data_IF_179744832720
#
_entry.id   IF_179744832720
#
_cell.length_a   1.000
_cell.length_b   1.000
_cell.length_c   1.000
_cell.angle_alpha   90.00
_cell.angle_beta   90.00
_cell.angle_gamma   90.00
#
_symmetry.space_group_name_H-M   'P 1'
#
loop_
_entity.id
_entity.type
_entity.pdbx_description
1 polymer ?
#
# COMPACT_ATOMS: atom_id res chain seq x y z
N UNK A 1 -63.80 39.47 3.37
CA UNK A 1 -61.98 39.50 3.76
C UNK A 1 -61.67 39.96 2.47
N UNK A 2 -59.96 40.46 1.77
CA UNK A 2 -59.58 40.75 0.67
C UNK A 2 -59.32 40.27 -0.53
N UNK A 3 -59.44 40.13 -1.38
CA UNK A 3 -59.09 39.66 -2.58
C UNK A 3 -58.01 38.40 -2.37
N UNK A 4 -56.87 38.33 -2.35
CA UNK A 4 -55.96 37.68 -1.69
C UNK A 4 -56.20 36.71 -0.87
N UNK A 5 -56.86 36.88 0.61
CA UNK A 5 -57.33 36.00 1.12
C UNK A 5 -58.69 35.35 0.63
N UNK A 6 -59.54 35.42 -0.26
CA UNK A 6 -60.81 34.88 -0.75
C UNK A 6 -60.10 33.76 -1.46
N UNK A 7 -59.31 34.36 -2.73
CA UNK A 7 -58.13 32.94 -3.66
C UNK A 7 -57.74 32.18 -2.67
N UNK A 8 -56.98 32.77 -1.79
CA UNK A 8 -55.91 31.25 -0.78
C UNK A 8 -56.90 30.42 -0.72
N UNK A 9 -57.89 30.97 0.21
CA UNK A 9 -58.79 30.07 1.02
C UNK A 9 -59.64 29.13 -0.03
N UNK A 10 -60.50 29.56 -1.31
CA UNK A 10 -61.06 28.75 -2.28
C UNK A 10 -59.94 27.92 -2.68
N UNK A 11 -58.22 28.41 -2.82
CA UNK A 11 -57.72 27.16 -3.58
C UNK A 11 -57.64 26.20 -2.42
N UNK A 12 -58.01 26.34 -1.20
CA UNK A 12 -57.48 24.93 -0.32
C UNK A 12 -58.49 24.46 -0.12
N UNK A 13 -59.82 25.09 -0.44
CA UNK A 13 -61.14 24.34 -0.26
C UNK A 13 -62.37 24.85 -0.89
N UNK A 14 -62.29 24.59 -2.47
CA UNK A 14 -63.20 25.09 -3.29
C UNK A 14 -64.59 25.00 -3.33
N UNK A 15 -65.27 24.13 -2.45
CA UNK A 15 -66.37 24.21 -2.33
C UNK A 15 -66.50 24.71 -0.91
N UNK A 16 -65.98 24.83 0.24
CA UNK A 16 -66.55 25.73 1.28
C UNK A 16 -66.63 26.90 1.34
N UNK A 17 -65.02 27.68 0.28
CA UNK A 17 -64.81 29.15 0.58
C UNK A 17 -65.55 29.58 -1.04
N UNK A 18 -65.97 29.03 -2.37
CA UNK A 18 -66.32 29.81 -2.96
C UNK A 18 -67.76 30.78 -2.92
N UNK A 19 -68.33 30.59 -2.01
CA UNK A 19 -69.30 32.02 -1.76
C UNK A 19 -68.66 33.48 -1.63
N UNK A 20 -67.22 33.29 -1.22
CA UNK A 20 -66.65 34.47 -0.71
C UNK A 20 -66.40 35.47 -2.13
N UNK A 21 -66.44 34.58 -3.54
CA UNK A 21 -66.41 35.72 -4.54
C UNK A 21 -67.86 36.70 -4.37
N UNK A 22 -68.78 36.19 -3.80
CA UNK A 22 -70.06 36.82 -4.06
C UNK A 22 -69.85 38.55 -2.85
N UNK A 23 -69.02 38.33 -2.16
CA UNK A 23 -68.40 39.32 -1.47
C UNK A 23 -67.74 40.07 -1.96
N UNK A 24 -66.65 39.37 -3.21
CA UNK A 24 -65.81 40.38 -4.01
C UNK A 24 -67.02 40.99 -4.95
N UNK A 25 -68.25 40.80 -5.35
CA UNK A 25 -68.65 41.15 -6.14
C UNK A 25 -70.09 42.39 -5.93
N UNK A 26 -70.05 41.97 -4.29
CA UNK A 26 -70.74 43.01 -3.76
C UNK A 26 -69.27 44.52 -3.88
N UNK A 27 -68.58 44.31 -3.47
CA UNK A 27 -67.34 45.05 -3.45
C UNK A 27 -66.81 45.37 -4.93
N UNK A 28 -67.53 45.34 -5.78
CA UNK A 28 -67.32 46.32 -7.20
C UNK A 28 -66.60 45.01 -8.17
N UNK A 29 -66.14 43.66 -7.76
CA UNK A 29 -65.96 43.01 -8.73
C UNK A 29 -66.60 42.34 -9.45
N UNK A 30 -65.97 42.93 -11.15
CA UNK A 30 -66.94 41.61 -12.19
C UNK A 30 -66.52 40.66 -11.88
N UNK A 31 -67.05 39.36 -12.91
CA UNK A 31 -66.95 38.53 -13.31
C UNK A 31 -65.24 38.21 -13.76
N UNK A 32 -65.10 39.05 -14.77
CA UNK A 32 -63.82 39.52 -15.76
C UNK A 32 -62.50 39.60 -14.69
N UNK A 33 -62.67 40.65 -13.68
CA UNK A 33 -61.39 40.71 -12.80
C UNK A 33 -61.50 39.67 -11.36
N UNK A 34 -62.72 39.11 -11.16
CA UNK A 34 -62.56 37.56 -10.26
C UNK A 34 -62.00 36.66 -11.54
N UNK A 35 -61.87 36.21 -12.59
CA UNK A 35 -61.21 35.43 -13.13
C UNK A 35 -59.81 35.55 -13.43
N UNK A 36 -59.68 37.17 -13.96
CA UNK A 36 -58.38 37.63 -13.72
C UNK A 36 -57.30 37.02 -12.56
N UNK A 37 -58.48 37.80 -11.12
CA UNK A 37 -57.21 37.83 -9.77
C UNK A 37 -57.16 35.92 -9.82
N UNK A 38 -58.27 34.82 -10.39
CA UNK A 38 -57.73 33.44 -10.46
C UNK A 38 -56.53 33.22 -11.12
N UNK A 39 -56.65 33.84 -12.31
CA UNK A 39 -55.50 33.28 -13.61
C UNK A 39 -54.40 34.75 -12.54
N UNK A 40 -54.36 35.44 -12.32
CA UNK A 40 -53.00 36.08 -12.08
C UNK A 40 -52.34 35.81 -10.34
N UNK A 41 -53.11 34.81 -9.94
CA UNK A 41 -52.35 34.25 -8.56
C UNK A 41 -51.40 32.69 -8.57
N UNK A 42 -51.88 32.59 -10.03
CA UNK A 42 -51.48 31.10 -10.47
C UNK A 42 -49.98 30.82 -9.90
N UNK A 43 -49.85 29.95 -9.61
CA UNK A 43 -47.88 29.80 -9.48
C UNK A 43 -47.70 29.23 -10.75
N UNK A 44 -46.27 30.40 -11.74
CA UNK A 44 -46.12 30.30 -12.80
C UNK A 44 -44.50 30.33 -12.63
N UNK A 45 -43.60 29.37 -13.52
CA UNK A 45 -42.43 29.32 -13.11
C UNK A 45 -41.46 31.27 -13.15
N UNK A 46 -40.49 30.69 -12.37
CA UNK A 46 -39.95 32.61 -12.69
C UNK A 46 -38.97 32.22 -13.52
N UNK A 47 -38.42 33.22 -14.56
CA UNK A 47 -37.30 32.79 -15.29
C UNK A 47 -36.24 32.37 -14.73
N UNK A 48 -36.01 31.78 -13.51
CA UNK A 48 -35.01 31.63 -13.13
C UNK A 48 -35.34 29.95 -13.37
N UNK A 49 -36.46 29.19 -12.67
CA UNK A 49 -36.49 28.27 -12.56
C UNK A 49 -36.71 27.75 -14.65
N UNK A 50 -37.28 28.64 -15.49
CA UNK A 50 -37.21 28.22 -16.36
C UNK A 50 -35.92 28.04 -17.19
N UNK A 51 -35.09 28.48 -16.75
CA UNK A 51 -33.80 28.48 -17.32
C UNK A 51 -33.01 27.37 -16.51
N UNK A 52 -34.05 26.74 -15.34
CA UNK A 52 -33.24 25.67 -14.44
C UNK A 52 -33.88 24.48 -15.82
N UNK A 53 -35.04 24.50 -16.00
CA UNK A 53 -35.67 23.07 -16.72
C UNK A 53 -35.04 23.21 -18.24
N UNK A 54 -34.74 24.01 -18.64
CA UNK A 54 -33.84 24.48 -20.00
C UNK A 54 -32.45 23.63 -19.68
N UNK A 55 -31.75 24.12 -18.83
CA UNK A 55 -30.53 23.40 -18.42
C UNK A 55 -30.61 21.70 -17.75
N UNK A 56 -31.65 21.72 -17.37
CA UNK A 56 -31.30 20.14 -16.76
C UNK A 56 -32.40 19.44 -18.20
N UNK A 57 -32.30 19.48 -19.13
CA UNK A 57 -32.71 18.84 -20.18
C UNK A 57 -33.92 17.88 -19.75
N UNK A 58 -35.18 18.66 -19.42
CA UNK A 58 -36.50 18.57 -18.75
C UNK A 58 -37.58 18.87 -19.83
N UNK A 59 -37.30 19.29 -20.88
CA UNK A 59 -37.71 18.88 -22.50
C UNK A 59 -37.37 18.12 -23.91
N UNK A 60 -36.25 17.74 -23.05
CA UNK A 60 -35.52 16.52 -24.21
C UNK A 60 -35.93 15.03 -24.08
N UNK A 61 -37.04 14.79 -24.68
CA UNK A 61 -37.61 13.19 -24.54
C UNK A 61 -36.82 11.98 -24.26
N UNK A 62 -35.68 11.92 -25.16
CA UNK A 62 -34.45 11.30 -24.79
C UNK A 62 -33.73 10.87 -23.05
N UNK A 63 -33.75 12.27 -23.21
CA UNK A 63 -32.75 12.79 -21.40
C UNK A 63 -33.82 12.20 -20.34
N UNK A 64 -35.48 12.66 -20.58
CA UNK A 64 -36.69 12.25 -19.49
C UNK A 64 -36.24 10.59 -19.61
N UNK A 65 -35.80 9.88 -20.64
CA UNK A 65 -36.62 8.43 -20.64
C UNK A 65 -34.45 8.19 -19.93
N UNK A 66 -33.86 8.37 -20.80
CA UNK A 66 -32.35 7.84 -20.05
C UNK A 66 -32.56 8.02 -18.61
N UNK A 67 -32.55 9.22 -18.00
CA UNK A 67 -32.42 9.48 -16.71
C UNK A 67 -33.38 9.21 -15.81
N UNK A 68 -34.64 9.03 -16.53
CA UNK A 68 -36.32 8.85 -15.73
C UNK A 68 -36.36 9.70 -14.93
N UNK A 69 -36.38 11.01 -15.77
CA UNK A 69 -36.71 12.25 -14.89
C UNK A 69 -38.12 12.68 -14.12
N UNK A 70 -38.86 11.58 -14.97
CA UNK A 70 -40.44 11.68 -14.87
C UNK A 70 -40.57 10.39 -14.02
N UNK A 71 -39.98 9.40 -13.38
CA UNK A 71 -39.61 8.67 -12.16
C UNK A 71 -40.95 9.02 -11.34
N UNK A 72 -41.62 7.91 -11.05
CA UNK A 72 -42.50 8.00 -9.21
C UNK A 72 -43.45 9.35 -8.99
N UNK A 73 -43.60 9.54 -10.21
CA UNK A 73 -44.30 11.04 -10.56
C UNK A 73 -45.71 10.42 -10.45
N UNK A 74 -46.18 8.71 -10.89
CA UNK A 74 -47.46 8.57 -10.46
C UNK A 74 -47.66 8.27 -8.69
N UNK A 75 -46.79 8.21 -7.34
CA UNK A 75 -46.93 7.93 -6.73
C UNK A 75 -46.90 9.68 -5.39
N UNK A 76 -46.99 10.35 -5.88
CA UNK A 76 -46.55 11.59 -5.61
C UNK A 76 -48.35 11.97 -5.31
N UNK A 77 -48.70 13.03 -4.00
CA UNK A 77 -49.81 13.86 -3.65
C UNK A 77 -49.38 14.69 -4.54
N UNK A 78 -50.03 15.47 -5.49
CA UNK A 78 -50.98 16.82 -6.00
C UNK A 78 -51.24 17.58 -5.58
N UNK A 79 -52.29 17.56 -4.49
CA UNK A 79 -53.80 17.86 -3.90
C UNK A 79 -52.51 19.47 -3.45
N UNK A 80 -51.90 19.11 -2.34
CA UNK A 80 -50.98 20.26 -1.93
C UNK A 80 -50.32 21.48 -3.36
N UNK A 81 -49.75 21.05 -4.46
CA UNK A 81 -49.66 21.87 -5.52
C UNK A 81 -50.91 22.42 -5.41
N UNK A 82 -51.98 21.85 -6.00
CA UNK A 82 -53.08 22.62 -6.46
C UNK A 82 -53.81 23.97 -5.14
N UNK A 83 -53.42 23.14 -4.31
CA UNK A 83 -54.09 24.48 -3.17
C UNK A 83 -52.84 25.02 -3.03
N UNK A 84 -51.94 26.09 -3.88
CA UNK A 84 -50.99 26.47 -4.10
C UNK A 84 -51.07 27.55 -5.00
N UNK A 85 -52.10 27.32 -5.87
CA UNK A 85 -52.32 26.57 -7.38
C UNK A 85 -51.17 26.83 -8.46
N UNK A 86 -50.24 25.83 -7.43
CA UNK A 86 -49.37 25.37 -9.38
C UNK A 86 -50.18 24.26 -9.55
N UNK A 87 -50.49 24.51 -11.08
CA UNK A 87 -51.06 23.58 -11.85
C UNK A 87 -50.04 22.21 -12.08
N UNK A 88 -50.52 21.24 -12.79
CA UNK A 88 -49.68 19.74 -12.61
C UNK A 88 -48.95 19.98 -13.64
N UNK A 89 -49.31 20.70 -14.42
CA UNK A 89 -48.26 20.53 -15.55
C UNK A 89 -47.15 21.43 -15.43
N UNK A 90 -47.64 22.07 -15.02
CA UNK A 90 -45.91 23.11 -14.17
C UNK A 90 -44.98 22.29 -12.98
N UNK A 91 -46.11 21.68 -11.91
CA UNK A 91 -45.22 20.71 -10.99
C UNK A 91 -44.83 19.67 -11.49
N UNK A 92 -45.08 19.38 -12.80
CA UNK A 92 -44.57 18.36 -13.65
C UNK A 92 -42.63 18.61 -13.64
N UNK A 93 -42.83 20.43 -14.66
CA UNK A 93 -41.53 20.43 -14.71
C UNK A 93 -40.53 20.58 -13.77
N UNK A 94 -41.20 20.92 -12.34
CA UNK A 94 -40.32 21.64 -11.46
C UNK A 94 -39.93 19.85 -10.99
N UNK A 95 -40.82 18.60 -11.33
CA UNK A 95 -40.68 17.15 -10.93
C UNK A 95 -39.24 16.76 -11.90
N UNK A 96 -39.36 16.97 -12.98
CA UNK A 96 -38.23 16.23 -13.83
C UNK A 96 -36.90 17.01 -13.30
N UNK A 97 -37.02 18.51 -12.65
CA UNK A 97 -35.45 19.52 -12.65
C UNK A 97 -35.13 19.14 -10.91
N UNK A 98 -36.04 18.60 -10.44
CA UNK A 98 -35.39 18.51 -8.45
C UNK A 98 -34.76 17.44 -8.41
N UNK A 99 -33.96 16.15 -9.19
CA UNK A 99 -33.13 15.45 -8.99
C UNK A 99 -31.94 15.95 -8.50
N UNK A 100 -31.12 15.23 -7.72
CA UNK A 100 -30.33 15.18 -7.56
C UNK A 100 -28.89 14.13 -8.21
N UNK A 101 -28.29 14.92 -9.04
CA UNK A 101 -27.43 14.09 -9.64
C UNK A 101 -26.03 13.82 -9.41
N UNK A 102 -25.05 12.33 -9.54
CA UNK A 102 -24.03 12.24 -9.33
C UNK A 102 -22.96 13.31 -9.32
N UNK A 103 -22.42 13.29 -8.47
CA UNK A 103 -20.96 14.09 -8.39
C UNK A 103 -19.90 13.90 -9.50
N UNK A 104 -18.76 14.40 -9.57
CA UNK A 104 -18.02 14.17 -10.69
C UNK A 104 -16.97 12.91 -10.20
N UNK A 105 -16.80 13.13 -8.74
CA UNK A 105 -15.95 11.62 -8.17
C UNK A 105 -16.89 10.40 -8.84
N UNK A 106 -18.26 10.35 -8.45
CA UNK A 106 -18.53 9.20 -8.85
C UNK A 106 -18.98 8.87 -9.45
N UNK A 107 -19.28 9.63 -10.82
CA UNK A 107 -18.96 9.62 -12.87
C UNK A 107 -17.38 9.23 -12.82
N UNK A 108 -16.60 9.53 -12.65
CA UNK A 108 -15.22 8.88 -12.69
C UNK A 108 -15.09 7.34 -12.18
N UNK A 109 -15.72 7.35 -11.39
CA UNK A 109 -15.43 5.39 -10.42
C UNK A 109 -15.96 4.08 -11.42
N UNK A 110 -17.48 5.30 -11.95
CA UNK A 110 -18.57 4.67 -12.68
C UNK A 110 -17.95 4.25 -14.29
N UNK A 111 -17.33 5.20 -14.47
CA UNK A 111 -16.53 5.09 -15.84
C UNK A 111 -15.63 3.76 -15.94
N UNK A 112 -14.85 4.15 -14.36
CA UNK A 112 -13.18 3.40 -14.65
C UNK A 112 -13.61 1.60 -14.18
N UNK A 113 -14.90 1.72 -13.43
CA UNK A 113 -15.64 0.23 -13.29
C UNK A 113 -16.26 -0.48 -15.02
N UNK A 114 -16.39 0.36 -16.00
CA UNK A 114 -16.92 0.31 -17.31
C UNK A 114 -18.68 0.52 -17.28
N UNK A 115 -19.23 0.81 -16.08
CA UNK A 115 -20.80 0.50 -15.84
C UNK A 115 -21.44 1.94 -16.41
N UNK A 116 -20.72 2.87 -17.22
CA UNK A 116 -21.07 3.95 -18.35
C UNK A 116 -19.57 3.60 -19.12
N UNK A 117 -20.37 4.59 -20.28
CA UNK A 117 -19.67 4.79 -21.38
C UNK A 117 -19.10 6.27 -21.58
N UNK A 118 -18.15 6.47 -22.47
CA UNK A 118 -17.60 8.37 -22.37
C UNK A 118 -18.68 8.77 -23.00
N UNK A 119 -19.66 8.51 -23.49
CA UNK A 119 -21.24 9.21 -24.08
C UNK A 119 -21.38 9.57 -23.27
N UNK A 120 -22.04 8.80 -22.46
CA UNK A 120 -22.78 8.70 -21.01
C UNK A 120 -22.44 9.83 -19.84
N UNK A 121 -20.85 10.08 -20.09
CA UNK A 121 -20.49 11.32 -19.32
C UNK A 121 -20.45 12.56 -20.09
N UNK A 122 -20.77 12.31 -21.05
CA UNK A 122 -20.64 13.87 -22.27
C UNK A 122 -22.37 13.95 -21.75
N UNK A 123 -23.30 13.23 -21.98
CA UNK A 123 -24.68 13.49 -21.64
C UNK A 123 -24.86 14.03 -19.87
N UNK A 124 -23.98 13.42 -19.18
CA UNK A 124 -23.87 13.76 -17.82
C UNK A 124 -23.70 15.40 -17.65
N UNK A 125 -22.06 15.95 -18.37
CA UNK A 125 -22.01 17.06 -18.17
C UNK A 125 -23.01 18.20 -19.08
N UNK A 126 -24.05 18.12 -19.56
CA UNK A 126 -25.23 18.91 -20.13
C UNK A 126 -26.09 18.69 -18.98
N UNK A 127 -26.40 17.54 -18.63
CA UNK A 127 -27.57 17.34 -17.52
C UNK A 127 -27.37 18.19 -16.36
N UNK A 128 -26.14 18.34 -15.58
CA UNK A 128 -25.41 18.95 -14.74
C UNK A 128 -24.60 20.39 -15.00
N UNK A 129 -25.23 20.72 -16.47
CA UNK A 129 -24.57 22.51 -16.79
C UNK A 129 -23.12 22.31 -16.44
N UNK A 130 -22.48 21.67 -16.91
CA UNK A 130 -20.83 21.47 -17.24
C UNK A 130 -20.89 22.61 -18.60
N UNK A 131 -20.40 23.87 -18.70
CA UNK A 131 -19.70 24.23 -19.74
C UNK A 131 -18.56 23.44 -20.49
N UNK A 132 -19.38 23.78 -22.01
CA UNK A 132 -18.57 22.94 -23.46
C UNK A 132 -16.69 23.18 -23.14
N UNK A 133 -16.49 24.41 -22.84
CA UNK A 133 -15.17 24.60 -22.49
C UNK A 133 -14.34 23.94 -21.78
N UNK A 134 -14.69 23.27 -20.55
CA UNK A 134 -14.06 22.76 -19.86
C UNK A 134 -14.34 20.95 -20.20
N UNK A 135 -15.51 20.82 -20.69
CA UNK A 135 -15.73 18.81 -20.63
C UNK A 135 -14.66 18.76 -21.78
N UNK A 136 -13.97 19.02 -22.80
CA UNK A 136 -13.04 18.08 -23.05
C UNK A 136 -11.47 17.90 -21.92
N UNK A 137 -11.51 18.82 -21.08
CA UNK A 137 -10.49 19.01 -20.28
C UNK A 137 -10.48 17.84 -19.17
N UNK A 138 -12.09 17.72 -18.85
CA UNK A 138 -12.38 17.11 -17.70
C UNK A 138 -12.01 15.64 -18.17
N UNK A 139 -12.67 14.87 -19.53
CA UNK A 139 -12.63 14.18 -20.26
C UNK A 139 -11.05 13.14 -20.50
N UNK A 140 -9.98 14.70 -20.56
CA UNK A 140 -8.86 14.44 -20.87
C UNK A 140 -8.36 13.54 -19.34
N UNK A 141 -8.33 14.23 -18.19
CA UNK A 141 -8.43 14.19 -16.52
C UNK A 141 -8.82 12.71 -16.37
N UNK A 142 -9.69 12.91 -17.08
CA UNK A 142 -10.83 10.81 -16.46
C UNK A 142 -9.82 9.96 -15.71
N UNK A 143 -8.88 9.46 -16.63
CA UNK A 143 -7.91 8.41 -16.56
C UNK A 143 -6.70 9.19 -15.53
N UNK A 144 -6.71 8.31 -14.19
CA UNK A 144 -5.03 8.74 -13.60
C UNK A 144 -3.93 8.38 -14.48
N UNK A 145 -2.95 9.57 -14.26
CA UNK A 145 -1.56 8.97 -14.74
C UNK A 145 -0.59 8.70 -13.76
N UNK A 146 0.33 7.69 -13.98
CA UNK A 146 1.05 7.60 -12.70
C UNK A 146 1.81 8.26 -12.12
N UNK A 147 1.50 7.66 -10.59
CA UNK A 147 1.89 8.48 -9.25
C UNK A 147 3.56 8.49 -9.24
N UNK A 148 4.34 9.47 -8.38
CA UNK A 148 5.52 9.44 -8.07
C UNK A 148 6.37 7.82 -7.95
N UNK A 149 5.06 7.12 -7.33
CA UNK A 149 5.47 5.52 -7.07
C UNK A 149 6.17 5.12 -7.99
N UNK A 150 5.02 4.82 -9.20
CA UNK A 150 4.80 4.10 -9.83
C UNK A 150 5.97 4.51 -10.80
N UNK A 151 6.04 5.93 -11.11
CA UNK A 151 7.07 6.92 -11.86
C UNK A 151 8.56 6.34 -11.74
N UNK A 152 8.74 6.15 -10.05
CA UNK A 152 9.83 5.49 -9.39
C UNK A 152 10.09 4.27 -10.04
N UNK A 153 9.35 3.58 -9.84
CA UNK A 153 9.42 1.76 -10.14
C UNK A 153 9.43 2.23 -11.82
N UNK A 154 8.97 2.94 -12.67
CA UNK A 154 9.31 2.73 -14.37
C UNK A 154 10.55 3.41 -14.48
N UNK A 155 11.22 4.24 -13.71
CA UNK A 155 12.48 4.87 -13.74
C UNK A 155 13.61 3.77 -13.26
N UNK A 156 13.42 2.34 -12.49
CA UNK A 156 13.78 1.93 -12.13
C UNK A 156 13.95 0.63 -12.92
N UNK A 157 12.97 0.29 -13.80
CA UNK A 157 12.83 -1.11 -14.39
C UNK A 157 12.98 -1.15 -15.75
N UNK A 158 12.41 0.50 -16.42
CA UNK A 158 12.27 0.71 -17.80
C UNK A 158 13.29 1.79 -18.30
N UNK A 159 13.53 1.40 -19.46
CA UNK A 159 14.65 2.80 -19.87
C UNK A 159 14.03 3.81 -19.98
N UNK A 160 13.91 4.77 -19.21
CA UNK A 160 13.12 5.98 -19.43
C UNK A 160 14.47 7.17 -19.00
N UNK A 161 14.45 8.04 -19.92
CA UNK A 161 14.81 9.50 -20.16
C UNK A 161 14.63 10.14 -19.13
N UNK A 162 15.57 10.81 -18.87
CA UNK A 162 15.59 12.17 -17.68
C UNK A 162 13.92 12.90 -17.96
N UNK A 163 13.63 13.00 -19.44
CA UNK A 163 12.88 14.47 -19.75
C UNK A 163 11.87 13.60 -19.92
N UNK A 164 11.15 12.61 -19.76
CA UNK A 164 10.08 11.40 -19.83
C UNK A 164 9.61 11.43 -18.12
N UNK A 165 10.43 11.39 -17.34
CA UNK A 165 10.47 11.44 -15.90
C UNK A 165 9.55 12.65 -15.24
N UNK A 166 10.83 13.68 -15.89
CA UNK A 166 10.39 15.26 -15.44
C UNK A 166 8.87 15.36 -16.09
N UNK A 167 8.41 14.92 -17.07
CA UNK A 167 7.65 15.06 -17.71
C UNK A 167 6.14 14.37 -16.94
N UNK A 168 6.36 12.90 -16.96
CA UNK A 168 5.32 12.61 -16.05
C UNK A 168 4.93 13.42 -14.24
N UNK A 169 6.62 13.58 -13.86
CA UNK A 169 6.22 14.26 -12.45
C UNK A 169 5.79 15.59 -12.62
N UNK A 170 5.89 16.30 -14.02
CA UNK A 170 5.22 17.52 -14.13
C UNK A 170 3.54 17.14 -13.98
N UNK A 171 3.29 16.16 -14.59
CA UNK A 171 2.01 15.67 -14.70
C UNK A 171 1.33 15.21 -13.07
N UNK A 172 2.27 14.69 -12.60
CA UNK A 172 1.46 14.70 -11.25
C UNK A 172 1.89 15.62 -10.08
N UNK A 173 1.79 16.61 -10.92
CA UNK A 173 1.89 17.99 -9.69
C UNK A 173 3.32 18.27 -8.95
N UNK A 174 4.30 17.87 -9.56
CA UNK A 174 5.77 18.56 -8.68
C UNK A 174 5.80 19.74 -9.56
N UNK A 175 6.01 20.64 -8.33
CA UNK A 175 6.75 21.75 -8.27
C UNK A 175 8.12 21.97 -9.44
N UNK A 176 8.48 22.95 -10.51
CA UNK A 176 9.53 22.72 -11.00
C UNK A 176 10.84 22.83 -11.00
N UNK A 177 10.97 23.40 -10.06
CA UNK A 177 12.59 23.43 -9.11
C UNK A 177 12.83 21.79 -8.57
N UNK A 178 11.99 21.27 -8.64
CA UNK A 178 12.28 19.94 -8.05
C UNK A 178 12.09 18.90 -8.76
N UNK A 179 11.43 19.10 -9.67
CA UNK A 179 11.51 17.72 -11.16
C UNK A 179 12.72 17.22 -11.51
N UNK A 180 13.85 18.41 -11.48
CA UNK A 180 15.11 17.18 -12.22
C UNK A 180 15.40 16.45 -11.01
N UNK A 181 15.69 17.36 -10.07
CA UNK A 181 16.31 16.87 -8.43
C UNK A 181 15.69 15.37 -8.51
N UNK A 182 14.41 15.45 -8.53
CA UNK A 182 13.87 14.26 -8.64
C UNK A 182 13.75 12.95 -9.59
N UNK A 183 13.98 13.34 -10.64
CA UNK A 183 14.28 12.56 -11.89
C UNK A 183 15.84 12.02 -11.91
N UNK A 184 16.90 12.94 -11.33
CA UNK A 184 17.65 12.27 -11.10
C UNK A 184 17.72 10.96 -9.66
N UNK A 185 17.30 11.54 -8.74
CA UNK A 185 16.80 10.57 -7.68
C UNK A 185 16.36 9.19 -8.41
N UNK A 186 15.45 9.39 -8.67
CA UNK A 186 14.53 8.00 -9.36
C UNK A 186 15.50 7.33 -10.19
N UNK A 187 16.49 7.69 -10.99
CA UNK A 187 17.27 6.99 -11.87
C UNK A 187 18.13 6.20 -10.97
N UNK A 188 19.06 7.06 -10.57
CA UNK A 188 20.29 6.69 -9.60
C UNK A 188 20.05 5.71 -8.48
N UNK A 189 18.79 5.59 -8.29
CA UNK A 189 17.60 4.51 -7.27
C UNK A 189 17.58 2.93 -8.39
N UNK A 190 17.60 3.35 -9.26
CA UNK A 190 17.73 1.76 -10.49
C UNK A 190 19.00 2.21 -10.74
N UNK A 191 19.58 2.38 -11.39
CA UNK A 191 21.14 2.26 -12.34
C UNK A 191 22.04 1.70 -11.67
N UNK A 192 22.37 2.67 -10.50
CA UNK A 192 23.06 2.37 -9.46
C UNK A 192 23.58 0.98 -9.13
N UNK A 193 22.80 0.34 -9.07
CA UNK A 193 22.83 -1.30 -9.06
C UNK A 193 23.22 -2.09 -10.15
N UNK A 194 22.67 -1.65 -11.48
CA UNK A 194 23.30 -2.11 -12.98
C UNK A 194 24.43 -1.37 -13.12
N UNK A 195 24.70 -0.34 -13.06
CA UNK A 195 26.46 0.04 -13.39
C UNK A 195 27.23 -0.55 -12.26
N UNK A 196 27.34 -0.71 -10.93
CA UNK A 196 28.01 -1.87 -10.38
C UNK A 196 28.09 -3.13 -10.63
N UNK A 197 27.11 -3.76 -11.06
CA UNK A 197 27.28 -5.25 -11.96
C UNK A 197 27.65 -5.51 -13.36
N UNK A 198 27.47 -4.24 -13.78
CA UNK A 198 28.33 -4.17 -15.26
C UNK A 198 29.37 -3.95 -14.95
N UNK A 199 30.48 -3.18 -13.90
CA UNK A 199 31.63 -2.98 -13.75
C UNK A 199 32.53 -4.11 -13.39
N UNK A 200 31.62 -5.22 -12.34
CA UNK A 200 31.85 -6.52 -11.30
C UNK A 200 32.13 -7.52 -12.18
N UNK A 201 31.21 -7.56 -13.55
CA UNK A 201 31.26 -8.84 -14.22
C UNK A 201 32.14 -8.63 -15.50
N UNK A 202 32.70 -7.67 -15.41
CA UNK A 202 33.66 -6.71 -16.72
C UNK A 202 32.93 -6.71 -18.20
N UNK A 203 31.20 -6.24 -18.36
CA UNK A 203 30.52 -6.10 -18.98
C UNK A 203 30.20 -4.66 -19.38
N UNK A 204 31.16 -3.58 -18.55
CA UNK A 204 31.38 -2.66 -19.14
C UNK A 204 32.60 -2.40 -18.44
N UNK A 205 33.45 -1.25 -19.50
CA UNK A 205 34.64 -0.67 -18.71
C UNK A 205 34.33 0.04 -17.80
N UNK A 206 35.24 1.23 -17.02
CA UNK A 206 34.78 2.49 -16.14
C UNK A 206 35.06 3.67 -17.56
N UNK A 207 35.48 3.55 -18.52
CA UNK A 207 35.06 4.58 -19.45
C UNK A 207 33.64 4.27 -20.12
N UNK A 208 33.06 3.10 -20.47
CA UNK A 208 31.67 3.14 -20.88
C UNK A 208 30.63 3.96 -20.00
N UNK A 209 31.08 3.14 -18.61
CA UNK A 209 30.13 3.34 -17.40
C UNK A 209 30.18 5.30 -17.44
N UNK A 210 31.25 6.01 -17.40
CA UNK A 210 31.58 7.00 -17.58
C UNK A 210 30.39 7.93 -18.52
N UNK A 211 30.56 7.33 -19.69
CA UNK A 211 29.81 7.56 -21.13
C UNK A 211 28.13 7.23 -20.57
N UNK A 212 27.62 6.60 -19.83
CA UNK A 212 26.43 6.08 -19.48
C UNK A 212 25.78 6.86 -18.66
N UNK A 213 26.42 7.17 -17.69
CA UNK A 213 26.54 8.73 -16.91
C UNK A 213 26.11 9.75 -17.28
N UNK A 214 26.93 10.11 -18.07
CA UNK A 214 26.96 11.59 -18.80
C UNK A 214 25.67 11.43 -20.17
N UNK A 215 24.91 10.73 -20.47
CA UNK A 215 24.20 10.45 -21.67
C UNK A 215 23.01 10.26 -21.07
N UNK A 216 22.88 10.07 -19.25
CA UNK A 216 21.41 10.65 -18.56
C UNK A 216 21.17 11.70 -18.10
N UNK A 217 21.81 13.07 -18.59
CA UNK A 217 21.70 13.94 -18.14
C UNK A 217 21.70 14.55 -16.97
N UNK A 218 22.19 13.94 -15.74
CA UNK A 218 21.97 14.24 -14.48
C UNK A 218 22.74 15.52 -14.34
N UNK A 219 22.60 16.30 -12.93
CA UNK A 219 23.47 17.45 -12.65
C UNK A 219 25.09 17.14 -12.36
N UNK A 220 25.74 17.83 -13.15
CA UNK A 220 27.12 17.69 -13.24
C UNK A 220 27.86 17.38 -12.03
N UNK A 221 27.80 18.04 -10.83
CA UNK A 221 28.14 17.09 -9.77
C UNK A 221 27.48 16.00 -9.19
N UNK A 222 26.42 15.96 -9.94
CA UNK A 222 25.48 14.13 -9.26
C UNK A 222 26.28 13.72 -9.96
N UNK A 223 26.43 13.65 -11.54
CA UNK A 223 27.21 12.48 -12.66
C UNK A 223 28.64 12.21 -11.89
N UNK A 224 29.29 13.36 -11.43
CA UNK A 224 30.93 12.94 -10.86
C UNK A 224 30.85 12.11 -9.19
N UNK A 225 30.01 12.41 -8.65
CA UNK A 225 29.74 11.56 -7.38
C UNK A 225 29.29 10.36 -7.85
N UNK A 226 28.44 9.93 -8.56
CA UNK A 226 27.95 8.56 -8.94
C UNK A 226 28.86 8.17 -10.10
N UNK A 227 29.99 8.52 -10.42
CA UNK A 227 31.27 8.07 -11.03
C UNK A 227 32.25 7.45 -10.37
N UNK A 228 32.46 8.26 -9.29
CA UNK A 228 33.63 8.60 -8.22
C UNK A 228 33.12 7.20 -7.31
N UNK A 229 31.80 7.17 -6.82
CA UNK A 229 31.41 5.84 -6.02
C UNK A 229 31.32 4.51 -6.73
N UNK A 230 31.46 4.87 -8.22
CA UNK A 230 31.56 2.95 -8.76
C UNK A 230 32.97 3.03 -9.16
N UNK A 231 33.67 3.81 -9.67
CA UNK A 231 34.90 3.92 -10.28
C UNK A 231 36.30 3.74 -9.10
N UNK A 232 35.86 4.66 -8.29
CA UNK A 232 36.67 4.74 -7.20
C UNK A 232 36.49 3.71 -5.92
N UNK A 233 36.08 2.44 -6.36
CA UNK A 233 35.43 1.42 -5.61
C UNK A 233 36.34 0.18 -6.63
N UNK A 234 37.37 0.46 -7.80
CA UNK A 234 38.20 0.36 -7.64
C UNK A 234 39.07 -0.25 -6.28
N UNK A 235 38.83 -1.03 -5.64
CA UNK A 235 39.56 -1.52 -4.10
C UNK A 235 40.95 -1.18 -4.67
N UNK A 236 42.38 -1.19 -3.52
CA UNK A 236 43.63 -1.10 -3.49
C UNK A 236 43.02 -2.83 -3.48
N UNK A 237 44.22 -3.59 -4.29
CA UNK A 237 44.28 -4.69 -4.53
C UNK A 237 43.73 -6.00 -3.23
N UNK A 238 42.81 -6.38 -3.48
CA UNK A 238 42.41 -7.67 -2.28
C UNK A 238 43.25 -7.76 -1.88
N UNK A 239 43.43 -7.06 -0.56
CA UNK A 239 44.92 -7.39 0.25
C UNK A 239 44.17 -9.01 0.95
N UNK A 240 45.74 -9.28 1.10
CA UNK A 240 45.17 -10.74 1.50
C UNK A 240 44.20 -11.37 3.12
N UNK A 241 43.74 -10.17 3.66
CA UNK A 241 43.04 -9.99 5.02
C UNK A 241 41.32 -10.35 4.63
N UNK A 242 40.95 -10.60 3.39
CA UNK A 242 39.45 -11.21 2.88
C UNK A 242 40.02 -12.81 2.51
N UNK A 243 41.51 -13.37 3.25
CA UNK A 243 41.64 -14.63 3.32
C UNK A 243 42.08 -15.23 4.61
N UNK A 244 42.00 -13.47 5.44
CA UNK A 244 42.18 -14.23 7.13
C UNK A 244 41.10 -14.38 7.90
N UNK A 245 40.85 -15.98 8.44
CA UNK A 245 40.16 -15.70 10.00
C UNK A 245 39.30 -14.96 10.05
N UNK A 246 37.94 -14.65 9.96
CA UNK A 246 37.18 -13.56 11.03
C UNK A 246 37.31 -13.99 12.50
N UNK A 247 37.50 -13.18 13.25
CA UNK A 247 37.29 -13.17 15.03
C UNK A 247 35.86 -14.17 14.92
N UNK A 248 34.95 -14.08 14.17
CA UNK A 248 33.16 -15.05 14.22
C UNK A 248 34.14 -16.32 13.92
N UNK A 249 35.12 -16.57 13.17
CA UNK A 249 35.08 -17.59 12.29
C UNK A 249 36.29 -18.53 12.82
N UNK A 250 37.37 -17.53 14.09
CA UNK A 250 38.13 -18.24 14.97
C UNK A 250 37.01 -18.29 16.15
N UNK A 251 36.35 -17.55 16.90
CA UNK A 251 34.98 -18.47 18.03
C UNK A 251 34.37 -19.99 17.14
N UNK A 252 34.02 -19.49 15.97
CA UNK A 252 33.07 -20.66 15.62
C UNK A 252 34.29 -21.81 15.23
N UNK A 253 35.46 -21.92 15.56
CA UNK A 253 36.63 -22.92 14.96
C UNK A 253 36.80 -23.30 16.71
N UNK A 254 36.21 -22.78 17.70
CA UNK A 254 36.91 -23.47 19.02
C UNK A 254 35.60 -23.66 19.39
N UNK A 255 34.41 -23.16 19.35
CA UNK A 255 33.05 -23.62 19.40
C UNK A 255 32.55 -24.89 18.71
N UNK A 256 33.13 -25.26 17.86
CA UNK A 256 32.98 -26.36 17.07
C UNK A 256 34.04 -27.76 17.36
N UNK A 257 35.18 -27.56 18.19
CA UNK A 257 36.28 -28.20 18.41
C UNK A 257 36.93 -28.42 17.14
N UNK A 258 37.05 -27.59 16.47
CA UNK A 258 38.17 -27.30 15.32
C UNK A 258 39.70 -27.05 15.41
N UNK A 259 39.56 -25.86 16.68
CA UNK A 259 40.31 -25.26 16.84
C UNK A 259 40.69 -25.18 18.40
N UNK A 260 41.84 -25.37 19.35
CA UNK A 260 41.87 -25.21 20.61
C UNK A 260 41.69 -24.13 20.75
N UNK A 261 41.02 -23.69 22.28
CA UNK A 261 41.64 -21.59 22.81
C UNK A 261 42.44 -21.40 22.62
N UNK A 262 44.11 -22.11 23.06
CA UNK A 262 45.43 -21.56 22.84
C UNK A 262 45.43 -21.17 21.38
N UNK A 263 45.24 -21.76 20.47
CA UNK A 263 45.04 -21.89 19.16
C UNK A 263 44.63 -20.26 18.83
N UNK A 264 43.23 -20.48 19.61
CA UNK A 264 42.47 -19.06 18.90
C UNK A 264 42.88 -18.16 19.87
N UNK A 265 43.55 -17.99 20.48
CA UNK A 265 44.48 -17.26 21.17
C UNK A 265 45.53 -16.46 20.02
N UNK A 266 46.72 -17.33 19.40
CA UNK A 266 47.71 -16.93 18.48
C UNK A 266 46.87 -16.68 17.46
N UNK A 267 45.70 -17.12 16.58
CA UNK A 267 44.94 -16.74 15.89
C UNK A 267 44.06 -15.03 15.74
N UNK A 268 43.98 -14.70 17.03
CA UNK A 268 43.87 -13.68 17.55
C UNK A 268 44.30 -12.38 17.38
N UNK A 269 45.77 -12.74 18.26
CA UNK A 269 47.20 -11.92 18.30
C UNK A 269 47.24 -11.93 16.85
N UNK A 270 47.55 -13.02 16.08
CA UNK A 270 47.83 -12.57 14.07
C UNK A 270 46.96 -11.54 13.90
N UNK A 271 45.77 -11.45 14.39
CA UNK A 271 44.60 -10.27 13.79
C UNK A 271 44.82 -8.81 14.23
N UNK A 272 46.27 -9.00 15.91
CA UNK A 272 46.30 -7.89 15.96
C UNK A 272 46.22 -7.72 17.56
N UNK A 273 45.65 -8.09 18.07
CA UNK A 273 44.89 -8.33 19.48
C UNK A 273 46.07 -8.62 20.75
N UNK A 274 46.07 -8.19 21.93
CA UNK A 274 46.88 -8.52 22.63
C UNK A 274 46.49 -9.56 23.60
N UNK A 275 47.67 -10.51 24.04
CA UNK A 275 47.28 -12.07 24.65
C UNK A 275 45.83 -11.80 25.62
N UNK A 276 45.51 -10.63 26.27
CA UNK A 276 44.60 -10.65 27.60
C UNK A 276 43.39 -10.34 26.92
N UNK A 277 43.14 -9.30 25.62
CA UNK A 277 42.22 -9.21 24.67
C UNK A 277 42.03 -10.36 24.18
N UNK A 278 42.80 -11.20 23.69
CA UNK A 278 42.08 -12.33 23.05
C UNK A 278 41.44 -13.20 23.75
N UNK A 279 41.73 -13.65 24.93
CA UNK A 279 41.89 -14.36 25.92
C UNK A 279 40.22 -14.03 26.39
N UNK A 280 40.46 -12.33 26.85
CA UNK A 280 38.90 -11.98 27.44
C UNK A 280 38.03 -12.33 26.31
N UNK A 281 38.37 -11.72 25.04
CA UNK A 281 37.10 -11.97 23.64
C UNK A 281 36.35 -13.49 23.87
N UNK A 282 37.50 -14.18 23.82
CA UNK A 282 36.92 -15.80 23.86
C UNK A 282 36.49 -16.31 25.23
N UNK A 283 36.34 -15.70 26.09
CA UNK A 283 35.66 -15.86 27.22
C UNK A 283 34.52 -15.27 27.05
N UNK A 284 34.37 -14.19 26.66
CA UNK A 284 32.96 -13.61 26.70
C UNK A 284 32.13 -14.26 25.27
N UNK A 285 32.57 -14.79 24.60
CA UNK A 285 31.92 -15.25 23.48
C UNK A 285 31.73 -16.76 23.46
N UNK A 286 32.83 -17.44 23.92
CA UNK A 286 32.88 -19.35 24.72
C UNK A 286 33.03 -18.92 25.86
N UNK A 287 31.71 -19.17 26.74
CA UNK A 287 31.76 -19.69 28.26
C UNK A 287 32.60 -21.11 28.32
N UNK A 288 33.53 -21.11 29.33
CA UNK A 288 34.19 -22.70 29.56
C UNK A 288 33.71 -23.64 29.33
N UNK A 289 32.01 -23.57 30.25
CA UNK A 289 30.68 -24.18 29.98
C UNK A 289 30.55 -25.18 28.60
N UNK A 290 30.76 -24.41 27.69
CA UNK A 290 30.24 -24.51 26.44
C UNK A 290 31.06 -25.53 25.88
N UNK A 291 32.65 -25.35 26.24
CA UNK A 291 33.37 -26.58 25.63
C UNK A 291 33.12 -27.96 25.82
N UNK A 292 32.71 -27.94 27.26
CA UNK A 292 32.66 -29.42 27.83
C UNK A 292 31.40 -30.02 27.12
N UNK A 293 30.27 -29.30 26.53
CA UNK A 293 29.40 -30.12 26.05
C UNK A 293 29.75 -30.77 24.69
N UNK A 294 30.22 -30.19 24.31
CA UNK A 294 30.74 -30.37 22.60
C UNK A 294 31.81 -31.63 22.22
N UNK A 295 32.36 -31.76 23.32
CA UNK A 295 33.45 -32.80 23.90
C UNK A 295 32.25 -34.85 24.26
N UNK A 296 31.41 -33.91 25.00
CA UNK A 296 30.91 -34.78 25.33
C UNK A 296 29.99 -35.76 24.43
N UNK A 297 29.45 -35.13 23.24
CA UNK A 297 28.82 -36.00 22.30
C UNK A 297 29.49 -37.12 21.46
N UNK A 298 30.85 -36.97 21.53
CA UNK A 298 31.51 -37.78 20.64
C UNK A 298 32.13 -38.56 21.31
N UNK A 299 31.66 -39.15 23.19
CA UNK A 299 31.77 -40.12 23.85
C UNK A 299 30.48 -41.18 24.02
N UNK A 300 30.77 -42.80 24.11
CA UNK A 300 29.89 -44.10 24.28
C UNK A 300 29.57 -43.36 25.55
N UNK A 301 28.04 -43.79 25.77
CA UNK A 301 27.22 -43.42 26.44
C UNK A 301 27.49 -44.69 27.83
N UNK A 302 27.28 -44.22 28.73
CA UNK A 302 26.56 -45.51 30.08
C UNK A 302 26.38 -46.81 29.73
N UNK A 303 25.15 -46.76 28.60
CA UNK A 303 24.49 -47.33 28.62
C UNK A 303 25.08 -48.17 26.99
N UNK A 304 25.80 -47.75 25.94
CA UNK A 304 26.73 -48.34 25.20
C UNK A 304 27.50 -49.25 26.04
N UNK A 305 28.70 -48.85 26.89
CA UNK A 305 29.25 -49.18 27.68
C UNK A 305 28.56 -50.57 28.37
N UNK A 306 27.51 -50.27 29.18
CA UNK A 306 27.03 -51.77 29.74
C UNK A 306 26.34 -52.42 28.59
N UNK A 307 25.74 -52.21 27.29
CA UNK A 307 25.81 -53.04 26.55
C UNK A 307 26.50 -53.62 25.69
N UNK A 308 27.96 -53.21 25.71
CA UNK A 308 29.34 -54.07 25.12
C UNK A 308 28.97 -54.57 26.17
N UNK A 309 29.18 -54.53 26.84
CA UNK A 309 30.31 -55.79 28.07
C UNK A 309 28.97 -56.97 28.56
N UNK A 310 27.49 -56.33 27.82
CA UNK A 310 26.67 -57.49 27.89
C UNK A 310 26.67 -58.31 26.86
N UNK A 311 27.05 -57.83 25.12
CA UNK A 311 27.39 -58.47 24.25
C UNK A 311 28.88 -59.04 24.41
N UNK A 312 29.81 -59.18 25.50
CA UNK A 312 30.90 -59.66 25.50
C UNK A 312 31.75 -59.11 24.74
N UNK A 313 31.62 -57.49 23.90
CA UNK A 313 32.70 -56.69 23.07
C UNK A 313 33.68 -56.16 24.04
N UNK A 314 33.48 -55.77 25.16
CA UNK A 314 34.24 -55.28 26.32
C UNK A 314 34.28 -56.17 27.69
N UNK A 315 35.89 -56.49 28.22
CA UNK A 315 35.83 -56.71 29.56
C UNK A 315 34.78 -56.22 30.86
N UNK A 316 34.61 -56.31 31.91
CA UNK A 316 34.51 -55.90 32.99
C UNK A 316 35.24 -54.64 33.40
N UNK A 317 36.69 -54.78 33.24
CA UNK A 317 37.69 -54.16 33.79
C UNK A 317 37.98 -52.53 32.27
N UNK A 318 37.61 -53.09 31.16
CA UNK A 318 37.54 -52.21 30.11
C UNK A 318 36.62 -51.36 30.41
N UNK A 319 34.97 -51.78 30.65
CA UNK A 319 34.00 -51.38 30.81
C UNK A 319 33.87 -50.30 31.93
N UNK A 320 34.80 -50.40 33.65
CA UNK A 320 35.25 -50.09 33.99
C UNK A 320 36.04 -48.74 33.67
N UNK A 321 37.09 -48.63 33.16
CA UNK A 321 38.25 -47.77 32.70
C UNK A 321 37.08 -46.69 31.75
N UNK A 322 36.47 -47.54 30.62
CA UNK A 322 35.16 -46.23 29.93
C UNK A 322 34.64 -45.48 31.07
N UNK A 323 34.00 -46.14 31.78
CA UNK A 323 33.40 -45.01 32.79
C UNK A 323 34.05 -44.28 33.54
N UNK A 324 35.26 -44.71 34.04
CA UNK A 324 36.04 -43.55 34.56
C UNK A 324 36.51 -42.30 33.53
N UNK A 325 36.52 -42.62 32.30
CA UNK A 325 37.41 -41.77 30.83
C UNK A 325 35.72 -40.75 30.48
N UNK A 326 34.39 -41.56 30.74
CA UNK A 326 33.16 -40.76 31.44
C UNK A 326 33.04 -39.93 32.82
N UNK A 327 33.77 -39.53 33.44
CA UNK A 327 34.11 -39.19 34.97
C UNK A 327 32.93 -39.39 35.41
N UNK A 328 32.68 -40.48 35.85
CA UNK A 328 32.28 -41.14 36.99
C UNK A 328 33.16 -41.69 38.00
N UNK A 329 33.15 -41.45 39.12
CA UNK A 329 34.04 -41.45 40.27
C UNK A 329 33.97 -43.14 40.14
N UNK A 330 35.39 -43.60 40.55
CA UNK A 330 35.81 -45.13 41.19
C UNK A 330 34.45 -45.58 41.53
N UNK A 331 34.11 -44.96 42.34
CA UNK A 331 33.12 -45.74 43.51
C UNK A 331 31.74 -46.18 42.40
N UNK A 332 31.22 -44.96 42.08
CA UNK A 332 29.94 -45.16 41.33
C UNK A 332 30.46 -45.76 40.36
N UNK A 333 31.34 -45.55 39.47
CA UNK A 333 31.84 -46.77 38.30
C UNK A 333 31.32 -48.34 38.60
N UNK A 334 32.04 -48.64 40.01
CA UNK A 334 32.06 -50.05 40.88
C UNK A 334 29.98 -50.27 40.46
N UNK A 335 29.40 -49.39 41.26
CA UNK A 335 28.43 -49.17 41.62
C UNK A 335 27.47 -49.55 40.41
N UNK A 336 27.59 -49.23 39.32
CA UNK A 336 26.91 -49.45 37.65
C UNK A 336 27.38 -50.91 37.19
N UNK A 337 28.67 -51.06 37.77
CA UNK A 337 28.65 -52.61 36.94
C UNK A 337 28.33 -53.80 37.86
N UNK A 338 28.00 -53.71 39.25
CA UNK A 338 27.78 -54.44 40.09
C UNK A 338 25.80 -54.22 40.07
N UNK A 339 25.23 -53.19 39.61
CA UNK A 339 24.02 -53.19 39.18
C UNK A 339 23.93 -53.92 37.65
N UNK A 340 24.91 -54.13 36.93
CA UNK A 340 25.09 -54.92 35.60
C UNK A 340 25.12 -56.57 36.05
N UNK A 341 26.06 -56.69 36.89
CA UNK A 341 26.32 -58.00 37.08
C UNK A 341 25.26 -58.96 38.10
N UNK A 342 24.01 -58.02 38.76
CA UNK A 342 23.29 -58.11 39.11
C UNK A 342 21.97 -58.70 38.56
N UNK A 343 21.69 -58.04 37.55
CA UNK A 343 20.69 -58.30 36.24
C UNK A 343 21.13 -59.53 35.41
N UNK A 344 22.70 -59.66 34.97
CA UNK A 344 22.73 -60.79 34.37
C UNK A 344 22.98 -62.22 35.03
N UNK A 345 23.26 -62.11 36.48
CA UNK A 345 23.18 -63.27 37.23
C UNK A 345 22.66 -63.44 38.38
N UNK A 346 21.33 -62.85 38.66
CA UNK A 346 20.43 -62.58 39.98
C UNK A 346 21.43 -63.69 40.79
N UNK A 347 21.35 -62.97 42.34
CA UNK A 347 22.31 -63.46 43.34
C UNK A 347 21.05 -64.36 43.73
N UNK A 348 21.64 -65.86 44.04
CA UNK A 348 20.81 -67.06 44.89
C UNK A 348 20.82 -66.97 45.83
N UNK A 349 19.91 -66.56 46.59
CA UNK A 349 19.98 -66.24 48.47
C UNK A 349 20.13 -67.59 49.05
N UNK A 350 20.62 -67.04 50.16
CA UNK A 350 21.88 -68.38 50.70
C UNK A 350 20.86 -69.13 51.52
#
# INVERSE_FOLDING_TARGET
MNPAQVITAWRRDKPTYEKYFDDLKDLGWDDDRIEALKFFTEVYPTPRDYVGFLAHEVFEPDMIEKYGLLSEWGVIDKEPAKKIGLEEDILKLYWMDHWEHPEWGTIRELRHRDQITDQDVKDWFRLVEIPEYWRPKMLEVLWGLPNRIEIRMMARYLDMSKGEIEDLLKKAGLHEDFRSDAADFMMIMGLTGYWSAMLSKGWMSPAEVKADIDARGFKEITAERMYKRLVSADKPERTAAERDLTKTDIYKGVKTGAITRGEAVELLMDLGFDEEEADFLLFINIPRDEEDEVVAQRSLTKADILKGLKTEVITRDEARTRLLDLRYSPADAEFLLKIYDAQVKPPVEP
#
